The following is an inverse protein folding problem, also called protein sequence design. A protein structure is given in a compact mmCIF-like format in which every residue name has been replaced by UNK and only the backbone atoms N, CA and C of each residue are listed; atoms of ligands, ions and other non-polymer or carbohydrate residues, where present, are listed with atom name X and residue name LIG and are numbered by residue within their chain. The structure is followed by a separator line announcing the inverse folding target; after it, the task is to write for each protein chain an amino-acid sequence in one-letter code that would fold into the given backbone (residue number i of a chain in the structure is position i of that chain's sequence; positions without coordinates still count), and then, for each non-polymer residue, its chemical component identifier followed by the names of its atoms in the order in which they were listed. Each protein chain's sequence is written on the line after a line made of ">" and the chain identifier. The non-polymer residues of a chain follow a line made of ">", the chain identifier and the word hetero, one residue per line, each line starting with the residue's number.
data_IF_859805802666
#
_entry.id   IF_859805802666
#
_cell.length_a   1.000
_cell.length_b   1.000
_cell.length_c   1.000
_cell.angle_alpha   90.00
_cell.angle_beta   90.00
_cell.angle_gamma   90.00
#
_symmetry.space_group_name_H-M   'P 1'
#
loop_
_entity.id
_entity.type
_entity.pdbx_description
1 polymer ?
#
# COMPACT_ATOMS: atom_id res chain seq x y z
N UNK A 1 -6.19 2.25 15.52
CA UNK A 1 -5.11 1.07 15.75
C UNK A 1 -4.37 1.07 14.16
N UNK A 2 -5.44 0.74 13.20
CA UNK A 2 -4.68 0.18 11.82
C UNK A 2 -3.66 1.16 11.18
N UNK A 3 -4.03 3.00 11.04
CA UNK A 3 -3.05 3.78 10.40
C UNK A 3 -1.82 3.83 11.52
N UNK A 4 -1.67 3.62 12.68
CA UNK A 4 -1.05 3.67 13.44
C UNK A 4 0.46 2.60 12.99
N UNK A 5 -0.13 1.49 12.87
CA UNK A 5 0.66 -0.11 12.56
C UNK A 5 1.03 0.23 10.88
N UNK A 6 0.67 0.76 9.99
CA UNK A 6 1.15 1.15 8.97
C UNK A 6 2.30 1.72 8.79
N UNK A 7 2.24 3.14 9.82
CA UNK A 7 3.13 4.03 10.09
C UNK A 7 4.52 3.68 10.93
N UNK A 8 4.02 2.57 11.67
CA UNK A 8 5.06 1.58 12.04
C UNK A 8 6.07 0.30 11.40
N UNK A 9 5.04 -0.11 10.49
CA UNK A 9 5.90 -0.66 9.02
C UNK A 9 6.80 -0.10 8.36
N UNK A 10 6.20 1.27 8.07
CA UNK A 10 7.12 2.19 7.14
C UNK A 10 8.20 3.03 7.71
N UNK A 11 8.10 2.99 8.98
CA UNK A 11 9.15 3.39 9.27
C UNK A 11 10.57 2.59 9.87
N UNK A 12 9.65 1.47 10.38
CA UNK A 12 10.86 0.21 10.51
C UNK A 12 11.34 0.07 9.26
N UNK A 13 10.74 -0.19 7.89
CA UNK A 13 11.29 -0.40 6.75
C UNK A 13 12.20 0.67 6.27
N UNK A 14 12.46 2.24 6.33
CA UNK A 14 12.65 3.03 5.98
C UNK A 14 14.17 3.12 6.88
N UNK A 15 13.98 2.60 8.08
CA UNK A 15 15.27 2.50 8.70
C UNK A 15 16.13 1.38 8.29
N UNK A 16 15.22 0.35 8.06
CA UNK A 16 16.67 -1.11 7.63
C UNK A 16 16.61 -0.84 6.27
N UNK A 17 15.77 -0.16 5.60
CA UNK A 17 16.23 0.20 4.23
C UNK A 17 17.86 1.54 4.15
N UNK A 18 17.43 2.03 4.74
CA UNK A 18 18.49 3.00 5.12
C UNK A 18 19.94 2.37 5.56
N UNK A 19 19.59 1.37 6.56
CA UNK A 19 21.22 0.24 7.08
C UNK A 19 21.51 -0.44 5.87
N UNK A 20 20.61 -1.15 5.29
CA UNK A 20 20.98 -2.06 4.64
C UNK A 20 21.20 -1.70 3.05
N UNK A 21 20.92 -0.67 2.37
CA UNK A 21 20.75 -0.10 0.78
C UNK A 21 20.98 1.14 0.42
N UNK A 22 21.18 2.19 1.47
CA UNK A 22 21.38 3.64 1.92
C UNK A 22 20.18 4.48 1.23
N UNK A 23 18.84 3.61 1.49
CA UNK A 23 18.00 4.29 0.46
C UNK A 23 16.86 3.80 1.35
N UNK A 24 15.54 5.02 1.17
CA UNK A 24 14.47 5.26 2.52
C UNK A 24 13.52 4.80 1.25
N UNK A 25 13.61 5.26 -0.19
CA UNK A 25 11.98 5.13 -1.65
C UNK A 25 12.07 3.87 -1.40
N UNK A 26 10.69 3.51 -1.93
CA UNK A 26 10.22 2.18 -2.50
C UNK A 26 10.79 1.97 -4.12
N UNK A 27 10.78 0.71 -4.71
CA UNK A 27 11.24 1.24 -6.61
C UNK A 27 9.43 2.00 -6.78
N UNK A 28 8.51 1.39 -5.93
CA UNK A 28 6.84 1.89 -6.41
C UNK A 28 7.01 4.01 -6.21
N UNK A 29 7.40 3.86 -5.15
CA UNK A 29 7.94 5.62 -4.44
C UNK A 29 8.73 6.41 -5.73
N UNK A 30 9.62 5.36 -5.83
CA UNK A 30 10.19 6.13 -7.39
C UNK A 30 10.07 6.20 -8.51
N UNK A 31 9.11 5.02 -9.17
CA UNK A 31 8.39 5.08 -10.35
C UNK A 31 7.20 6.73 -9.74
N UNK A 32 6.32 6.31 -8.97
CA UNK A 32 5.34 7.65 -8.56
C UNK A 32 6.02 9.19 -9.17
N UNK A 33 6.76 9.00 -8.67
CA UNK A 33 7.58 10.40 -8.04
C UNK A 33 8.57 11.01 -9.79
N UNK A 34 9.08 9.79 -10.69
CA UNK A 34 10.09 9.92 -11.76
C UNK A 34 8.07 10.06 -12.86
N UNK A 35 7.14 9.65 -12.30
CA UNK A 35 5.93 10.16 -12.74
C UNK A 35 5.28 11.44 -12.70
N UNK A 36 5.45 11.63 -11.79
CA UNK A 36 5.12 13.50 -11.43
C UNK A 36 5.95 14.28 -11.97
N UNK A 37 7.50 14.09 -12.24
CA UNK A 37 8.26 15.00 -12.57
C UNK A 37 8.06 15.67 -14.16
N UNK A 38 6.90 15.13 -14.78
CA UNK A 38 6.59 15.51 -16.20
C UNK A 38 5.94 16.77 -16.42
N UNK A 39 5.22 17.17 -15.51
CA UNK A 39 4.39 18.17 -15.50
C UNK A 39 3.55 18.41 -14.26
N UNK A 40 2.99 19.92 -14.14
CA UNK A 40 1.97 19.73 -13.02
C UNK A 40 0.43 18.96 -13.20
N UNK A 41 -0.07 18.70 -14.20
CA UNK A 41 -1.30 17.99 -15.26
C UNK A 41 -0.97 16.35 -14.31
N UNK A 42 0.10 16.19 -14.78
CA UNK A 42 0.67 14.68 -14.49
C UNK A 42 0.56 14.22 -13.19
N UNK A 43 1.47 15.23 -12.42
CA UNK A 43 1.69 14.92 -11.18
C UNK A 43 0.28 14.93 -10.55
N UNK A 44 -1.02 15.89 -10.89
CA UNK A 44 -1.96 16.02 -10.20
C UNK A 44 -3.07 14.55 -10.36
N UNK A 45 -3.02 13.91 -11.95
CA UNK A 45 -3.29 12.74 -11.95
C UNK A 45 -3.00 11.59 -11.55
N UNK A 46 -1.44 11.71 -11.34
CA UNK A 46 -0.98 10.56 -10.58
C UNK A 46 -1.45 10.26 -9.55
N UNK A 47 -1.44 11.59 -8.61
CA UNK A 47 -1.65 11.61 -7.44
C UNK A 47 -2.98 11.45 -6.93
N UNK A 48 -4.19 11.13 -7.86
CA UNK A 48 -5.39 10.83 -7.58
C UNK A 48 -5.59 9.28 -8.28
N UNK A 49 -4.91 9.41 -9.05
CA UNK A 49 -4.94 7.85 -9.54
C UNK A 49 -4.19 6.83 -7.58
N UNK A 50 -2.90 7.39 -7.41
CA UNK A 50 -2.14 6.36 -6.34
C UNK A 50 -3.30 6.38 -5.05
N UNK A 51 -3.78 7.90 -4.77
CA UNK A 51 -4.34 8.17 -3.70
C UNK A 51 -6.10 7.62 -3.89
N UNK A 52 -6.44 7.48 -4.92
CA UNK A 52 -8.01 6.75 -4.71
C UNK A 52 -7.88 5.53 -5.89
N UNK A 53 -8.48 5.81 -7.17
CA UNK A 53 -8.57 4.73 -8.09
C UNK A 53 -7.30 3.48 -8.06
N UNK A 54 -6.30 3.70 -7.47
CA UNK A 54 -5.66 2.33 -7.11
C UNK A 54 -5.90 1.52 -6.01
N UNK A 55 -5.99 2.44 -4.71
CA UNK A 55 -6.39 1.65 -3.51
C UNK A 55 -7.80 1.21 -3.63
N UNK A 56 -8.89 1.80 -4.32
CA UNK A 56 -10.31 1.10 -4.65
C UNK A 56 -9.93 -0.21 -5.34
N UNK A 57 -9.59 0.09 -5.91
CA UNK A 57 -8.96 -1.69 -7.49
C UNK A 57 -8.38 -2.80 -6.70
N UNK A 58 -7.54 -2.35 -5.38
CA UNK A 58 -6.79 -3.30 -5.06
C UNK A 58 -7.67 -4.01 -3.99
N UNK A 59 -8.72 -3.10 -2.98
CA UNK A 59 -8.91 -3.32 -2.50
C UNK A 59 -10.00 -4.32 -2.58
N UNK A 60 -10.92 -3.99 -4.00
CA UNK A 60 -11.97 -4.60 -4.49
C UNK A 60 -11.03 -5.51 -4.91
N UNK A 61 -10.23 -5.90 -5.71
CA UNK A 61 -9.41 -7.00 -5.85
C UNK A 61 -9.26 -7.83 -4.54
N UNK A 62 -8.39 -7.61 -3.88
CA UNK A 62 -8.11 -8.67 -2.84
C UNK A 62 -8.83 -8.70 -1.64
N UNK A 63 -9.40 -7.79 -1.29
CA UNK A 63 -10.76 -7.85 -0.06
C UNK A 63 -12.04 -8.29 -0.73
N UNK A 64 -12.46 -7.64 -1.93
CA UNK A 64 -13.85 -7.87 -2.40
C UNK A 64 -14.05 -9.32 -2.59
N UNK A 65 -13.17 -9.27 -3.82
CA UNK A 65 -12.94 -11.08 -4.42
C UNK A 65 -12.62 -11.94 -4.16
N UNK A 66 -11.26 -11.85 -3.98
CA UNK A 66 -9.60 -12.69 -3.84
C UNK A 66 -10.60 -13.38 -2.28
N UNK A 67 -10.43 -12.57 -1.32
CA UNK A 67 -10.78 -13.37 0.31
C UNK A 67 -11.89 -13.86 0.26
N UNK A 68 -13.43 -13.37 -0.54
CA UNK A 68 -14.08 -14.21 -0.54
C UNK A 68 -14.83 -14.92 -1.24
N UNK A 69 -13.78 -14.91 -2.59
CA UNK A 69 -13.67 -16.28 -2.82
C UNK A 69 -13.15 -17.84 -2.68
N UNK A 70 -11.76 -17.50 -1.53
CA UNK A 70 -10.70 -18.31 -1.64
C UNK A 70 -10.85 -18.40 -0.18
N UNK A 71 -11.23 -19.18 0.56
CA UNK A 71 -11.19 -19.93 1.79
C UNK A 71 -12.18 -18.83 2.91
N UNK A 72 -13.24 -18.53 2.55
CA UNK A 72 -14.48 -17.74 3.31
C UNK A 72 -14.48 -17.82 4.32
N UNK A 73 -14.50 -19.06 4.78
CA UNK A 73 -14.52 -19.95 6.16
C UNK A 73 -13.68 -19.63 7.18
N UNK A 74 -11.79 -19.60 7.16
CA UNK A 74 -10.85 -19.43 7.27
C UNK A 74 -10.97 -18.05 7.57
N UNK A 75 -9.70 -17.80 8.76
CA UNK A 75 -10.01 -16.13 9.10
C UNK A 75 -8.07 -15.81 8.55
N UNK A 76 -6.73 -16.80 9.44
CA UNK A 76 -5.86 -16.08 9.04
C UNK A 76 -5.47 -16.75 7.38
N UNK A 77 -5.82 -17.92 7.04
CA UNK A 77 -5.36 -17.99 5.63
C UNK A 77 -5.13 -17.20 4.48
N UNK A 78 -6.52 -16.46 4.06
CA UNK A 78 -6.58 -15.82 2.86
C UNK A 78 -6.39 -14.42 3.53
N UNK A 79 -5.78 -14.26 4.92
CA UNK A 79 -5.23 -12.95 5.09
C UNK A 79 -3.75 -12.79 4.52
N UNK A 80 -2.99 -13.98 5.33
CA UNK A 80 -1.33 -14.37 4.63
C UNK A 80 -1.57 -14.20 3.22
N UNK A 81 -1.92 -15.17 2.74
CA UNK A 81 -2.19 -15.12 0.89
C UNK A 81 -2.57 -14.22 0.65
N UNK A 82 -3.19 -13.26 0.88
CA UNK A 82 -3.80 -11.56 0.46
C UNK A 82 -2.57 -10.80 0.50
N UNK A 83 -1.96 -11.05 1.34
CA UNK A 83 -1.05 -10.03 1.75
C UNK A 83 0.22 -9.98 1.09
N UNK A 84 0.74 -11.52 1.30
CA UNK A 84 1.62 -11.89 -0.04
C UNK A 84 1.59 -11.63 -0.91
N UNK A 85 0.40 -11.92 -1.67
CA UNK A 85 0.40 -11.23 -3.22
C UNK A 85 0.27 -10.18 -3.35
N UNK A 86 -0.23 -9.38 -2.15
CA UNK A 86 -0.08 -7.88 -2.35
C UNK A 86 1.78 -7.41 -2.71
N UNK A 87 2.02 -7.75 -1.80
CA UNK A 87 3.60 -7.31 -1.24
C UNK A 87 3.98 -7.92 -2.76
N UNK A 88 4.18 -9.14 -3.41
CA UNK A 88 4.70 -9.88 -4.66
C UNK A 88 4.09 -8.49 -6.14
N UNK A 89 2.70 -8.00 -6.18
CA UNK A 89 2.44 -7.45 -7.15
C UNK A 89 3.02 -5.84 -7.05
N UNK A 90 3.75 -5.37 -5.58
CA UNK A 90 3.95 -3.96 -5.62
C UNK A 90 5.79 -4.11 -5.49
N UNK A 91 6.29 -5.26 -4.88
CA UNK A 91 7.92 -5.65 -4.79
C UNK A 91 8.94 -5.27 -5.94
N UNK A 92 8.56 -5.39 -7.01
CA UNK A 92 9.59 -5.60 -8.65
C UNK A 92 10.61 -6.70 -7.82
N UNK A 93 9.69 -8.06 -7.01
CA UNK A 93 11.22 -8.67 -6.48
C UNK A 93 12.10 -8.17 -5.37
N UNK A 94 12.35 -7.35 -5.56
CA UNK A 94 12.79 -6.57 -3.95
C UNK A 94 12.05 -7.32 -2.99
N UNK A 95 12.93 -7.73 -1.86
CA UNK A 95 12.84 -8.64 -0.76
C UNK A 95 12.48 -8.06 0.26
N UNK A 96 13.06 -6.69 1.12
CA UNK A 96 12.80 -6.02 1.65
C UNK A 96 11.39 -4.88 1.13
N UNK A 97 11.24 -4.67 -0.06
CA UNK A 97 10.00 -3.81 -0.59
C UNK A 97 8.97 -4.93 -0.55
N UNK A 98 9.18 -6.30 -1.06
CA UNK A 98 8.12 -6.87 -0.98
C UNK A 98 7.44 -7.23 0.78
N UNK A 99 8.39 -7.19 1.64
CA UNK A 99 7.85 -7.95 3.00
C UNK A 99 7.07 -6.51 3.91
N UNK A 100 7.40 -5.39 2.83
CA UNK A 100 6.68 -4.11 3.21
C UNK A 100 5.49 -3.83 2.94
N UNK A 101 5.44 -4.41 2.01
CA UNK A 101 3.90 -4.29 1.04
C UNK A 101 3.10 -4.91 1.48
N UNK A 102 3.77 -6.55 1.43
CA UNK A 102 3.12 -8.39 2.31
C UNK A 102 2.70 -7.06 3.71
N UNK A 103 3.35 -6.45 4.78
CA UNK A 103 2.90 -6.56 6.06
C UNK A 103 1.68 -5.24 5.94
N UNK A 104 1.56 -4.54 4.56
CA UNK A 104 0.74 -3.34 4.76
C UNK A 104 -0.77 -4.15 4.49
N UNK A 105 -0.22 -4.73 3.17
CA UNK A 105 -1.48 -5.84 3.18
C UNK A 105 -1.60 -6.52 3.88
N UNK A 106 -1.14 -7.46 4.46
CA UNK A 106 -1.98 -8.27 5.58
C UNK A 106 -2.51 -6.95 6.81
N UNK A 107 -1.82 -5.95 7.15
CA UNK A 107 -2.52 -5.00 8.08
C UNK A 107 -4.50 -4.75 7.49
N UNK A 108 -3.97 -4.51 5.98
CA UNK A 108 -5.55 -3.55 5.42
C UNK A 108 -6.62 -5.20 5.14
N UNK A 109 -5.95 -6.54 4.92
CA UNK A 109 -6.74 -7.65 5.16
C UNK A 109 -6.91 -7.67 6.60
N UNK A 110 -6.37 -7.82 7.66
CA UNK A 110 -6.91 -8.60 9.02
C UNK A 110 -8.09 -7.26 9.39
N UNK A 111 -7.84 -5.37 8.86
CA UNK A 111 -9.22 -4.61 8.93
C UNK A 111 -10.35 -4.94 8.17
N UNK A 112 -10.20 -5.57 6.91
CA UNK A 112 -11.29 -5.64 6.27
C UNK A 112 -12.02 -7.31 7.15
N UNK A 113 -11.25 -8.04 7.28
CA UNK A 113 -11.88 -9.39 7.75
C UNK A 113 -12.58 -9.32 9.51
N UNK A 114 -11.71 -8.40 10.49
CA UNK A 114 -12.52 -8.12 11.68
C UNK A 114 -13.65 -7.19 11.28
N UNK A 115 -13.49 -6.12 10.44
CA UNK A 115 -14.87 -5.49 10.50
C UNK A 115 -15.61 -6.00 9.88
N UNK A 116 -15.12 -7.02 8.99
CA UNK A 116 -16.40 -7.51 7.10
C UNK A 116 -17.06 -5.87 7.04
N UNK A 117 -16.35 -5.12 6.84
CA UNK A 117 -16.15 -3.94 6.20
C UNK A 117 -15.26 -3.63 5.04
N UNK A 118 -15.49 -3.68 3.82
CA UNK A 118 -14.41 -3.22 2.16
C UNK A 118 -14.38 -1.42 2.72
N UNK A 119 -15.42 -0.58 3.21
CA UNK A 119 -15.33 0.70 3.22
C UNK A 119 -14.00 1.00 4.73
N UNK A 120 -13.56 0.24 5.39
CA UNK A 120 -12.92 0.41 6.44
C UNK A 120 -11.17 -0.17 5.91
N UNK A 121 -10.90 -0.91 4.92
CA UNK A 121 -9.95 -1.09 4.86
C UNK A 121 -9.67 -0.53 3.54
N UNK A 122 -10.62 0.02 3.02
CA UNK A 122 -10.42 1.23 1.59
C UNK A 122 -9.86 2.28 2.61
N UNK A 123 -10.65 3.04 3.10
CA UNK A 123 -10.15 4.49 4.04
C UNK A 123 -8.73 4.72 4.57
N UNK A 124 -8.32 3.23 5.42
CA UNK A 124 -7.26 2.90 5.89
C UNK A 124 -6.20 2.88 4.64
N UNK A 125 -6.13 2.45 3.45
CA UNK A 125 -5.47 2.08 2.58
C UNK A 125 -5.01 3.86 1.91
N UNK A 126 -6.48 4.54 1.54
CA UNK A 126 -6.41 6.00 0.80
C UNK A 126 -5.69 6.82 1.83
N UNK A 127 -5.80 6.62 3.39
CA UNK A 127 -4.84 7.54 4.35
C UNK A 127 -3.73 7.07 4.37
N UNK A 128 -3.38 5.77 3.78
CA UNK A 128 -1.42 5.31 3.93
C UNK A 128 -1.08 5.71 2.97
N UNK A 129 -1.79 6.32 1.29
CA UNK A 129 -1.46 6.97 0.66
C UNK A 129 -1.69 8.79 0.63
N UNK A 130 -2.09 8.66 1.25
CA UNK A 130 -2.56 10.41 1.30
C UNK A 130 -1.39 11.72 1.68
N UNK A 131 0.04 10.96 1.96
CA UNK A 131 1.22 11.92 2.12
C UNK A 131 1.54 12.12 1.22
N UNK A 132 1.38 11.31 -0.25
CA UNK A 132 1.82 12.07 -1.35
C UNK A 132 1.27 12.93 -2.13
N UNK A 133 -0.50 12.93 -1.43
CA UNK A 133 -0.59 14.77 -1.45
C UNK A 133 -0.38 15.90 -0.98
N UNK A 134 0.78 15.42 0.10
CA UNK A 134 1.49 16.54 0.58
C UNK A 134 2.77 17.05 -0.40
N UNK A 135 3.41 15.91 -0.81
CA UNK A 135 4.44 15.79 -1.42
C UNK A 135 4.01 16.78 -2.89
N UNK A 136 3.27 16.69 -3.90
CA UNK A 136 2.44 17.14 -4.45
C UNK A 136 2.60 18.68 -4.61
N UNK A 137 2.05 18.78 -3.25
CA UNK A 137 1.41 20.91 -2.80
C UNK A 137 2.94 20.95 -2.38
N UNK A 138 3.38 20.54 -2.46
CA UNK A 138 4.82 20.73 -1.47
C UNK A 138 5.92 20.95 -2.93
N UNK A 139 5.87 20.60 -4.21
CA UNK A 139 6.56 20.36 -5.04
C UNK A 139 7.54 19.67 -5.33
N UNK A 140 7.59 19.08 -4.29
CA UNK A 140 8.68 17.79 -3.86
C UNK A 140 8.74 16.76 -4.49
N UNK A 141 8.51 16.44 -6.10
CA UNK A 141 8.52 15.85 -7.25
C UNK A 141 9.52 15.81 -8.71
#
# INVERSE_FOLDING_TARGET
>A
MGYFTLTMIKLVYADLSQWLYHQTDTKNDNLIRAAMGHNQTTALMIVIIACIFAPLCEEMLFRGIFMKLFWPQKFFLPIIVSGLLFGLAHSNFNILGTLLYSALGWTLAFVYKHTKNLSASLTLHVLNNAPLILVFFLGIH
#
